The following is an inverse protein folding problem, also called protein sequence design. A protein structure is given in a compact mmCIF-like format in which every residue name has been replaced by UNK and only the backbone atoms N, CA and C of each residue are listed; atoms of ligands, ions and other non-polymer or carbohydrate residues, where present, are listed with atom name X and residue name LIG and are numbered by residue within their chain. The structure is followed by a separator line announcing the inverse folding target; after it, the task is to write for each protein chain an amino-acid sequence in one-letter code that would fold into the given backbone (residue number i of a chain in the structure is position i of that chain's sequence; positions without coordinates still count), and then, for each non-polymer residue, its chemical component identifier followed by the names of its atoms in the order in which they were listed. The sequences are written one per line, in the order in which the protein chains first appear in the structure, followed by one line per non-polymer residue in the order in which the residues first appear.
data_IF_173014239767
#
_entry.id   IF_173014239767
#
_cell.length_a   1.000
_cell.length_b   1.000
_cell.length_c   1.000
_cell.angle_alpha   90.00
_cell.angle_beta   90.00
_cell.angle_gamma   90.00
#
_symmetry.space_group_name_H-M   'P 1'
#
loop_
_entity.id
_entity.type
_entity.pdbx_description
1 polymer ?
#
# COMPACT_ATOMS: atom_id res chain seq x y z
N UNK A 1 35.23 37.10 -2.97
CA UNK A 1 34.18 34.86 -2.53
C UNK A 1 32.93 35.13 -2.11
N UNK A 2 32.19 35.61 -2.85
CA UNK A 2 30.38 35.06 -2.59
C UNK A 2 30.45 33.52 -2.21
N UNK A 3 30.54 33.19 -0.77
CA UNK A 3 29.83 32.14 -0.21
C UNK A 3 28.36 32.53 -0.12
N UNK A 4 26.91 32.44 -1.21
CA UNK A 4 26.13 32.11 -2.01
C UNK A 4 25.18 31.24 -0.96
N UNK A 5 24.91 31.64 0.39
CA UNK A 5 24.33 30.59 1.22
C UNK A 5 23.14 30.46 0.75
N UNK A 6 22.24 30.32 -0.50
CA UNK A 6 21.24 30.50 -0.67
C UNK A 6 20.56 30.02 -1.46
N UNK A 7 21.00 28.51 -1.28
CA UNK A 7 20.64 26.90 -1.75
C UNK A 7 19.93 26.04 -0.27
N UNK A 8 19.15 25.73 -0.20
CA UNK A 8 17.57 25.54 -0.77
C UNK A 8 16.72 25.32 0.14
N UNK A 9 15.99 25.95 0.76
CA UNK A 9 14.82 25.19 1.48
C UNK A 9 14.28 24.88 1.12
N UNK A 10 13.58 24.90 -0.49
CA UNK A 10 12.59 24.06 -0.42
C UNK A 10 13.49 22.49 -1.37
N UNK A 11 14.42 22.39 -1.12
CA UNK A 11 14.94 20.65 -1.20
C UNK A 11 15.37 20.28 -0.12
N UNK A 12 15.65 21.20 1.04
CA UNK A 12 15.46 19.95 2.35
C UNK A 12 14.09 19.74 2.60
N UNK A 13 13.08 20.83 2.75
CA UNK A 13 11.43 20.07 2.79
C UNK A 13 11.15 19.17 1.49
N UNK A 14 11.47 19.36 0.50
CA UNK A 14 11.23 17.86 -0.68
C UNK A 14 12.03 16.84 0.00
N UNK A 15 13.51 16.69 0.08
CA UNK A 15 13.60 15.65 0.94
C UNK A 15 13.26 15.12 2.24
N UNK A 16 12.79 15.98 3.20
CA UNK A 16 11.96 16.10 4.57
C UNK A 16 10.77 14.92 4.34
N UNK A 17 9.95 15.84 2.88
CA UNK A 17 8.46 14.95 2.55
C UNK A 17 9.07 13.35 2.05
N UNK A 18 10.41 13.32 1.14
CA UNK A 18 10.13 12.11 0.65
C UNK A 18 10.93 10.78 2.11
N UNK A 19 11.40 11.62 2.37
CA UNK A 19 11.81 10.52 3.94
C UNK A 19 10.32 10.30 4.95
N UNK A 20 9.39 10.97 5.32
CA UNK A 20 8.04 10.88 6.53
C UNK A 20 7.86 9.68 5.66
N UNK A 21 7.94 9.18 4.76
CA UNK A 21 6.70 8.33 3.91
C UNK A 21 7.26 6.80 4.04
N UNK A 22 8.79 6.60 4.96
CA UNK A 22 9.20 5.83 4.53
C UNK A 22 9.30 4.90 5.94
N UNK A 23 9.40 5.91 7.37
CA UNK A 23 9.52 5.07 8.45
C UNK A 23 8.04 4.53 9.27
N UNK A 24 6.97 4.84 8.60
CA UNK A 24 5.47 3.99 9.12
C UNK A 24 5.55 2.21 8.08
N UNK A 25 5.24 1.39 9.75
CA UNK A 25 4.86 0.32 9.03
C UNK A 25 3.40 0.64 8.52
N UNK A 26 3.36 -0.20 7.52
CA UNK A 26 1.93 -0.36 6.91
C UNK A 26 0.49 -0.60 7.39
N UNK A 27 -0.68 -0.35 7.21
CA UNK A 27 -1.56 -0.64 8.27
C UNK A 27 -2.66 -1.66 7.22
N UNK A 28 -3.16 -3.25 7.16
CA UNK A 28 -3.38 -3.67 7.01
C UNK A 28 -5.06 -4.38 7.26
N UNK A 29 -6.20 -4.25 6.60
CA UNK A 29 -7.33 -5.02 6.73
C UNK A 29 -6.87 -6.54 7.11
N UNK A 30 -7.28 -7.19 8.33
CA UNK A 30 -6.81 -8.46 8.53
C UNK A 30 -7.96 -9.57 8.75
N UNK A 31 -8.16 -10.75 8.16
CA UNK A 31 -9.36 -11.73 8.49
C UNK A 31 -9.07 -12.82 7.77
N UNK A 32 -9.89 -13.67 8.14
CA UNK A 32 -9.72 -15.20 7.64
C UNK A 32 -7.96 -15.55 7.52
N UNK A 33 -7.72 -16.71 7.19
CA UNK A 33 -6.04 -17.66 7.42
C UNK A 33 -5.90 -18.74 6.14
N UNK A 34 -5.00 -18.46 5.56
CA UNK A 34 -4.81 -19.32 4.29
C UNK A 34 -3.76 -19.78 4.72
N UNK A 35 -3.78 -21.21 4.72
CA UNK A 35 -2.56 -22.34 4.96
C UNK A 35 -2.34 -22.83 3.80
N UNK A 36 -0.70 -22.46 3.34
CA UNK A 36 -0.90 -22.66 2.01
C UNK A 36 -0.24 -24.71 2.34
N UNK A 37 0.61 -25.14 3.27
CA UNK A 37 0.58 -26.21 3.92
C UNK A 37 -0.48 -27.49 3.81
N UNK A 38 -1.84 -26.81 4.02
CA UNK A 38 -3.11 -28.15 4.10
C UNK A 38 -4.09 -27.89 3.13
N UNK A 39 -4.09 -26.57 2.41
CA UNK A 39 -5.20 -26.26 1.65
C UNK A 39 -6.45 -26.14 2.30
N UNK A 40 -6.03 -25.57 3.56
CA UNK A 40 -7.39 -25.08 4.19
C UNK A 40 -7.60 -23.71 4.61
N UNK A 41 -8.42 -23.28 3.67
CA UNK A 41 -8.90 -21.75 4.09
C UNK A 41 -9.88 -21.45 5.01
N UNK A 42 -9.44 -20.51 5.63
CA UNK A 42 -10.53 -20.11 6.88
C UNK A 42 -10.94 -18.31 6.37
N UNK A 43 -12.26 -18.03 5.88
CA UNK A 43 -12.58 -17.31 4.84
C UNK A 43 -12.84 -16.47 6.28
N UNK A 44 -13.08 -14.93 6.11
CA UNK A 44 -13.76 -13.43 6.27
C UNK A 44 -15.37 -14.21 6.33
N UNK A 45 -15.62 -14.44 7.62
CA UNK A 45 -17.19 -14.57 7.76
C UNK A 45 -17.89 -14.07 7.66
N UNK A 46 -17.50 -12.65 8.89
CA UNK A 46 -18.09 -11.18 8.96
C UNK A 46 -17.21 -10.68 8.25
N UNK A 47 -17.37 -9.77 7.34
CA UNK A 47 -16.33 -8.67 6.59
C UNK A 47 -17.05 -7.41 6.98
N UNK A 48 -17.38 -7.24 7.84
CA UNK A 48 -18.04 -5.74 8.44
C UNK A 48 -17.39 -5.81 9.93
N UNK A 49 -17.58 -6.95 10.49
CA UNK A 49 -17.34 -7.24 12.21
C UNK A 49 -15.50 -7.00 12.39
N UNK A 50 -15.06 -7.44 11.33
CA UNK A 50 -13.33 -7.63 11.18
C UNK A 50 -12.80 -6.31 10.75
N UNK A 51 -13.41 -5.26 9.96
CA UNK A 51 -12.87 -4.34 9.40
C UNK A 51 -11.80 -3.76 10.17
N UNK A 52 -10.64 -3.64 10.95
CA UNK A 52 -10.36 -3.34 12.33
C UNK A 52 -8.91 -3.13 11.26
N UNK A 53 -8.32 -1.75 10.76
CA UNK A 53 -7.00 -1.35 10.29
C UNK A 53 -5.90 -2.13 11.54
N UNK A 54 -5.71 -2.84 11.19
CA UNK A 54 -4.36 -3.23 12.00
C UNK A 54 -3.13 -2.86 11.71
N UNK A 55 -2.19 -2.96 12.76
CA UNK A 55 -0.73 -2.53 12.02
C UNK A 55 -0.13 -3.55 11.72
N UNK A 56 0.82 -3.54 10.72
CA UNK A 56 1.49 -4.58 10.61
C UNK A 56 3.15 -4.92 11.25
N UNK A 57 3.47 -6.34 10.99
CA UNK A 57 4.48 -6.38 11.24
C UNK A 57 5.76 -5.63 10.60
N UNK A 58 6.91 -5.16 11.34
CA UNK A 58 8.00 -3.83 10.26
C UNK A 58 8.42 -5.15 8.94
N UNK A 59 8.64 -6.35 9.09
CA UNK A 59 8.82 -6.74 7.82
C UNK A 59 7.96 -7.06 7.26
N UNK A 60 6.47 -6.62 6.94
CA UNK A 60 5.40 -6.84 6.21
C UNK A 60 5.53 -5.51 4.95
N UNK A 61 5.20 -5.38 4.14
CA UNK A 61 5.57 -4.20 3.02
C UNK A 61 4.55 -4.32 2.25
N UNK A 62 3.35 -5.85 2.52
CA UNK A 62 2.32 -5.22 1.63
C UNK A 62 1.39 -6.27 1.50
N UNK A 63 0.06 -5.44 1.68
CA UNK A 63 -1.45 -6.03 2.40
C UNK A 63 -1.83 -6.87 0.96
N UNK A 64 -2.47 -8.12 1.14
CA UNK A 64 -2.48 -8.86 0.48
C UNK A 64 -4.42 -8.90 0.40
N UNK A 65 -5.27 -9.42 -0.57
CA UNK A 65 -6.51 -9.88 -0.60
C UNK A 65 -6.72 -11.21 -1.24
N UNK A 66 -6.37 -12.25 -1.15
CA UNK A 66 -7.04 -13.69 -1.45
C UNK A 66 -8.09 -13.42 -1.78
N UNK A 67 -8.78 -13.80 -2.82
CA UNK A 67 -10.37 -13.86 -3.20
C UNK A 67 -10.67 -15.38 -4.15
N UNK A 68 -11.48 -16.16 -3.35
CA UNK A 68 -11.75 -17.61 -4.01
C UNK A 68 -13.09 -17.71 -4.27
N UNK A 69 -13.83 -19.11 -4.42
CA UNK A 69 -14.67 -19.35 -4.47
C UNK A 69 -15.86 -18.74 -3.57
N UNK A 70 -16.33 -17.80 -3.11
CA UNK A 70 -17.33 -17.66 -1.75
C UNK A 70 -15.82 -17.53 -0.23
N UNK A 71 -14.48 -17.21 -0.63
CA UNK A 71 -13.54 -17.25 0.44
C UNK A 71 -12.70 -15.98 -0.07
N UNK A 72 -13.04 -15.38 1.18
CA UNK A 72 -11.99 -14.03 0.45
C UNK A 72 -11.37 -13.87 2.33
N UNK A 73 -9.75 -14.03 2.15
CA UNK A 73 -8.78 -13.60 3.30
C UNK A 73 -7.87 -12.25 2.47
N UNK A 74 -7.35 -12.00 4.03
CA UNK A 74 -6.60 -10.70 3.96
C UNK A 74 -5.67 -10.58 4.42
N UNK A 75 -4.60 -10.02 4.32
CA UNK A 75 -3.28 -10.15 5.39
C UNK A 75 -2.11 -9.41 5.31
N UNK A 76 -1.03 -9.36 5.91
CA UNK A 76 0.14 -8.21 5.69
C UNK A 76 0.87 -9.54 5.02
N UNK A 77 2.03 -8.98 4.41
CA UNK A 77 3.03 -10.13 4.21
C UNK A 77 4.02 -9.38 3.40
N UNK A 78 5.35 -10.29 3.90
CA UNK A 78 6.89 -9.20 3.06
C UNK A 78 7.22 -9.05 1.96
N UNK A 79 6.31 -10.25 1.16
CA UNK A 79 6.45 -10.28 -0.37
C UNK A 79 5.39 -10.80 -1.18
N UNK A 80 4.44 -10.30 -1.92
CA UNK A 80 3.49 -10.35 -2.42
C UNK A 80 3.24 -10.02 -4.33
N UNK A 81 2.68 -11.40 -4.70
CA UNK A 81 2.74 -11.35 -5.98
C UNK A 81 1.21 -12.02 -6.70
N UNK A 82 1.37 -10.91 -7.22
CA UNK A 82 -0.34 -11.77 -7.86
C UNK A 82 -0.24 -12.93 -9.19
N UNK A 83 -1.40 -13.37 -8.76
CA UNK A 83 -1.55 -14.61 -9.13
C UNK A 83 -3.26 -15.23 -8.99
N UNK A 84 -3.34 -15.63 -10.79
CA UNK A 84 -4.77 -16.13 -10.99
C UNK A 84 -4.59 -17.19 -11.46
N UNK A 85 -5.29 -18.24 -10.71
CA UNK A 85 -5.56 -19.88 -11.06
C UNK A 85 -6.72 -20.45 -10.37
N UNK A 86 -7.32 -20.83 -11.47
CA UNK A 86 -8.40 -21.80 -10.46
C UNK A 86 -9.73 -20.93 -9.82
N UNK A 87 -10.51 -20.23 -10.47
CA UNK A 87 -10.97 -19.35 -9.78
C UNK A 87 -10.20 -18.45 -8.33
N UNK A 88 -9.44 -18.58 -8.66
CA UNK A 88 -8.62 -18.00 -7.05
C UNK A 88 -7.95 -16.69 -7.94
N UNK A 89 -7.30 -15.38 -6.80
CA UNK A 89 -7.51 -14.27 -7.35
C UNK A 89 -6.47 -13.81 -5.98
N UNK A 90 -4.70 -13.54 -6.12
CA UNK A 90 -4.47 -12.83 -5.03
C UNK A 90 -4.07 -11.11 -5.58
N UNK A 91 -4.43 -10.47 -4.87
CA UNK A 91 -3.82 -8.92 -5.36
C UNK A 91 -3.32 -8.17 -4.31
N UNK A 92 -2.27 -7.48 -4.50
CA UNK A 92 -1.22 -7.06 -3.86
C UNK A 92 -0.99 -5.59 -3.71
N UNK A 93 -0.99 -4.78 -2.55
CA UNK A 93 -0.91 -3.57 -2.91
C UNK A 93 -0.08 -2.95 -1.46
N UNK A 94 0.26 -1.34 -1.12
CA UNK A 94 1.29 -0.84 -0.19
C UNK A 94 0.78 0.17 0.27
N UNK A 95 -0.75 0.39 0.01
CA UNK A 95 -1.19 1.57 0.95
C UNK A 95 -1.77 1.32 1.98
N UNK A 96 -1.96 2.12 3.03
CA UNK A 96 -2.87 1.96 4.38
C UNK A 96 -4.17 1.07 3.85
N UNK A 97 -4.54 0.24 4.34
CA UNK A 97 -6.21 0.05 3.89
C UNK A 97 -6.33 -0.40 2.19
N UNK A 98 -5.70 -0.25 2.19
CA UNK A 98 -5.74 -0.41 0.16
C UNK A 98 -6.23 -2.34 0.09
N UNK A 99 -6.36 -2.87 0.60
CA UNK A 99 -6.89 -4.51 0.40
C UNK A 99 -8.42 -4.59 0.71
N UNK A 100 -9.05 -3.10 0.93
CA UNK A 100 -10.31 -3.11 1.40
C UNK A 100 -11.69 -3.52 0.74
N UNK A 101 -11.62 -3.12 -0.81
CA UNK A 101 -11.75 -2.91 -1.73
C UNK A 101 -11.91 -4.44 -3.04
N UNK A 102 -13.11 -4.93 -3.35
CA UNK A 102 -13.02 -6.04 -4.72
C UNK A 102 -12.02 -5.84 -5.31
N UNK A 103 -11.54 -4.54 -5.80
CA UNK A 103 -9.77 -4.36 -6.51
C UNK A 103 -9.93 -2.98 -6.74
N UNK A 104 -8.90 -2.60 -5.97
CA UNK A 104 -8.30 -0.96 -6.58
C UNK A 104 -7.01 -1.23 -6.98
N UNK A 105 -6.88 -0.94 -8.34
CA UNK A 105 -5.94 -0.96 -8.96
C UNK A 105 -5.18 0.28 -8.21
N UNK A 106 -3.57 0.54 -7.76
CA UNK A 106 -2.88 1.23 -7.32
C UNK A 106 -3.15 2.59 -8.25
N UNK A 107 -3.37 3.80 -8.00
CA UNK A 107 -3.00 4.66 -8.78
C UNK A 107 -1.95 5.46 -8.97
N UNK A 108 -1.01 5.40 -9.20
CA UNK A 108 -0.01 6.20 -9.50
C UNK A 108 -0.34 8.18 -9.59
N UNK A 109 -1.49 7.77 -10.01
CA UNK A 109 -1.97 9.06 -11.15
C UNK A 109 -1.61 10.13 -10.20
N UNK A 110 -1.84 10.22 -8.55
CA UNK A 110 -1.89 11.57 -7.68
C UNK A 110 -0.62 12.12 -7.51
N UNK A 111 0.79 10.87 -7.71
CA UNK A 111 1.92 11.27 -7.83
C UNK A 111 2.02 12.56 -9.05
N UNK A 112 1.76 11.78 -9.99
CA UNK A 112 2.18 12.24 -11.08
C UNK A 112 1.59 13.92 -11.49
N UNK A 113 0.13 13.71 -10.79
CA UNK A 113 -0.38 15.25 -11.20
C UNK A 113 0.38 16.18 -9.79
N UNK A 114 0.62 15.72 -8.68
CA UNK A 114 1.66 16.56 -7.82
C UNK A 114 3.03 17.28 -8.48
N UNK A 115 3.31 16.40 -8.88
CA UNK A 115 5.19 16.34 -10.09
C UNK A 115 4.74 17.58 -10.76
N UNK A 116 3.47 17.06 -11.53
CA UNK A 116 3.27 18.37 -12.93
C UNK A 116 2.95 19.54 -12.33
N UNK A 117 1.97 19.97 -11.17
CA UNK A 117 1.83 20.80 -10.95
C UNK A 117 3.14 22.06 -10.46
N UNK A 118 4.15 20.94 -9.82
CA UNK A 118 5.31 21.82 -8.71
C UNK A 118 5.86 22.25 -10.41
N UNK A 119 6.26 21.26 -11.46
CA UNK A 119 7.13 21.83 -12.32
C UNK A 119 6.41 23.40 -13.05
N UNK A 120 5.20 22.91 -13.31
CA UNK A 120 4.11 24.02 -14.10
C UNK A 120 4.58 25.35 -13.14
N UNK A 121 4.62 25.49 -11.83
CA UNK A 121 4.58 26.03 -10.86
C UNK A 121 6.10 26.99 -10.92
N UNK A 122 7.42 26.00 -11.08
CA UNK A 122 8.34 26.66 -11.11
C UNK A 122 8.97 26.92 -12.45
N UNK A 123 8.51 26.43 -13.82
CA UNK A 123 8.67 27.00 -15.08
C UNK A 123 8.15 28.46 -15.28
N UNK A 124 6.76 28.62 -14.35
CA UNK A 124 6.07 30.01 -14.76
C UNK A 124 6.76 31.32 -13.79
N UNK A 125 7.44 30.88 -13.23
CA UNK A 125 8.23 31.79 -11.87
C UNK A 125 9.62 32.41 -12.49
#
# INVERSE_FOLDING_TARGET
MFLSSRAFPPILFAALFLCIGLAHGIRCYKCGQYNEGVGSITPCINYTAHMHLKECPPSAEWCIKYVSEGSIVRDCVPTCVEKEAWSTMTYCCQQDGCNSAPSVVSSNSLAIVAITMVLLLVLRG
#
